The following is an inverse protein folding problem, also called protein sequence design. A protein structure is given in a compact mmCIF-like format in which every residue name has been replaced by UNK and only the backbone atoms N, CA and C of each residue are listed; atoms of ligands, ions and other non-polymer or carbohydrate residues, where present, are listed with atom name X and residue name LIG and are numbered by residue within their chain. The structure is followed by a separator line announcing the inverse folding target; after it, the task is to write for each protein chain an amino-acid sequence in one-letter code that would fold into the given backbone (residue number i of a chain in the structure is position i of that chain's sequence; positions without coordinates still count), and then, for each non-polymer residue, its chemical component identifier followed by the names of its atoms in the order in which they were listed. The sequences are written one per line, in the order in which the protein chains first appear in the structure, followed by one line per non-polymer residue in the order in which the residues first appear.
data_IF_697494332652
#
_entry.id   IF_697494332652
#
_cell.length_a   1.000
_cell.length_b   1.000
_cell.length_c   1.000
_cell.angle_alpha   90.00
_cell.angle_beta   90.00
_cell.angle_gamma   90.00
#
_symmetry.space_group_name_H-M   'P 1'
#
loop_
_entity.id
_entity.type
_entity.pdbx_description
1 polymer ?
#
# COMPACT_ATOMS: atom_id res chain seq x y z
N UNK A 1 10.39 59.93 -10.24
CA UNK A 1 10.24 60.34 -8.77
C UNK A 1 9.17 59.85 -8.47
N UNK A 2 9.12 59.55 -7.28
CA UNK A 2 8.00 59.69 -6.26
C UNK A 2 8.69 57.98 -5.03
N UNK A 3 9.34 58.90 -4.27
CA UNK A 3 9.78 58.67 -3.30
C UNK A 3 8.23 58.31 -1.79
N UNK A 4 8.37 57.14 -1.36
CA UNK A 4 7.92 56.84 0.18
C UNK A 4 8.14 55.70 0.46
N UNK A 5 9.29 55.55 1.42
CA UNK A 5 9.16 55.37 3.14
C UNK A 5 8.27 54.27 3.82
N UNK A 6 9.37 53.34 4.94
CA UNK A 6 9.49 52.46 5.90
C UNK A 6 9.25 52.92 6.82
N UNK A 7 8.32 52.55 7.38
CA UNK A 7 8.10 52.81 9.09
C UNK A 7 9.03 51.59 9.33
N UNK A 8 10.12 51.73 10.27
CA UNK A 8 11.03 50.80 11.86
C UNK A 8 9.71 50.41 12.59
N UNK A 9 9.20 49.48 13.39
CA UNK A 9 8.49 49.36 14.82
C UNK A 9 9.75 48.81 15.52
N UNK A 10 9.88 49.23 16.70
CA UNK A 10 10.99 48.86 17.84
C UNK A 10 10.30 47.78 18.58
N UNK A 11 11.64 47.02 18.83
CA UNK A 11 11.78 45.68 19.63
C UNK A 11 11.20 46.11 21.54
N UNK A 12 10.46 45.23 21.91
CA UNK A 12 10.15 45.67 23.05
C UNK A 12 10.19 44.14 24.02
N UNK A 13 11.25 43.76 24.61
CA UNK A 13 11.56 42.25 24.93
C UNK A 13 11.18 42.67 26.58
N UNK A 14 10.44 41.28 27.16
CA UNK A 14 9.90 41.05 28.50
C UNK A 14 10.59 39.72 28.88
N UNK A 15 11.61 39.78 29.50
CA UNK A 15 12.13 38.79 30.69
C UNK A 15 11.40 38.49 31.30
N UNK A 16 10.91 37.16 32.26
CA UNK A 16 10.31 36.57 33.29
C UNK A 16 10.87 35.35 33.97
N UNK A 17 11.29 35.84 35.32
CA UNK A 17 12.01 35.07 35.93
C UNK A 17 11.58 33.71 36.49
N UNK A 18 12.28 32.87 36.50
CA UNK A 18 12.46 31.76 37.49
C UNK A 18 12.07 31.63 38.74
N UNK A 19 11.30 30.70 39.48
CA UNK A 19 10.41 30.26 40.57
C UNK A 19 11.06 28.47 40.89
N UNK A 20 12.24 28.33 41.88
CA UNK A 20 12.26 27.19 42.30
C UNK A 20 11.45 26.82 43.57
N UNK A 21 10.54 26.21 43.85
CA UNK A 21 10.47 25.64 45.31
C UNK A 21 10.78 24.20 45.72
N UNK A 22 11.42 24.32 46.16
CA UNK A 22 11.80 22.62 47.13
C UNK A 22 10.74 22.64 48.02
N UNK A 23 10.52 20.95 47.99
CA UNK A 23 9.89 20.52 49.77
C UNK A 23 10.00 19.04 49.26
N UNK A 24 10.77 18.42 50.20
CA UNK A 24 11.29 17.57 51.28
C UNK A 24 9.74 16.24 51.28
N UNK A 25 11.06 14.90 51.29
CA UNK A 25 10.27 13.89 51.63
C UNK A 25 9.94 13.50 53.02
N UNK A 26 8.73 12.45 53.02
CA UNK A 26 8.25 11.93 53.92
C UNK A 26 7.83 10.67 53.68
N UNK A 27 9.17 9.22 54.01
CA UNK A 27 8.65 8.39 54.08
C UNK A 27 7.28 7.89 55.01
N UNK A 28 6.68 6.90 54.46
CA UNK A 28 5.88 5.66 55.56
C UNK A 28 5.77 4.70 55.03
N UNK A 29 5.88 3.33 55.49
CA UNK A 29 5.53 2.08 55.08
C UNK A 29 4.44 1.92 55.39
N UNK A 30 3.50 1.16 54.65
CA UNK A 30 2.99 0.05 54.66
C UNK A 30 2.08 -1.06 54.25
N UNK A 31 3.13 -2.29 54.34
CA UNK A 31 2.61 -3.31 53.34
C UNK A 31 0.96 -3.86 53.56
N UNK A 32 0.57 -4.06 52.22
CA UNK A 32 -0.41 -4.96 52.01
C UNK A 32 -0.11 -5.38 50.97
N UNK A 33 0.17 -6.80 51.07
CA UNK A 33 -0.08 -8.35 50.56
C UNK A 33 -1.70 -8.20 49.60
N UNK A 34 -1.70 -8.00 48.11
CA UNK A 34 -2.65 -8.40 47.32
C UNK A 34 -2.16 -9.63 46.24
N UNK A 35 -3.01 -10.44 46.40
CA UNK A 35 -2.51 -11.98 45.87
C UNK A 35 -3.33 -11.66 44.08
N UNK A 36 -2.46 -12.42 43.69
CA UNK A 36 -2.90 -12.57 41.79
C UNK A 36 -4.22 -13.03 41.06
N UNK A 37 -5.08 -12.08 40.85
CA UNK A 37 -5.97 -12.77 40.21
C UNK A 37 -5.40 -13.02 38.97
N UNK A 38 -6.41 -13.98 38.69
CA UNK A 38 -6.15 -14.89 37.29
C UNK A 38 -6.39 -14.12 36.33
N UNK A 39 -5.01 -13.94 35.40
CA UNK A 39 -4.80 -13.45 33.78
C UNK A 39 -6.20 -14.22 32.50
N UNK A 40 -7.32 -13.56 32.60
CA UNK A 40 -8.08 -13.33 31.34
C UNK A 40 -7.23 -14.09 29.92
N UNK A 41 -6.79 -15.27 29.57
CA UNK A 41 -6.10 -15.05 28.25
C UNK A 41 -6.67 -14.31 27.13
N UNK A 42 -6.06 -13.23 26.61
CA UNK A 42 -6.87 -12.10 25.27
C UNK A 42 -5.70 -13.33 24.07
N UNK A 43 -6.63 -13.73 23.12
CA UNK A 43 -6.15 -14.09 22.01
C UNK A 43 -4.81 -12.98 21.09
N UNK A 44 -3.49 -13.89 21.22
CA UNK A 44 -2.13 -12.90 21.25
C UNK A 44 -2.41 -12.91 19.57
N UNK A 45 -2.11 -11.31 19.51
CA UNK A 45 -2.34 -11.32 17.53
C UNK A 45 -0.66 -11.50 17.54
N UNK A 46 -0.69 -12.71 16.68
CA UNK A 46 0.33 -12.95 16.20
C UNK A 46 0.98 -12.29 15.32
N UNK A 47 2.66 -11.69 15.61
CA UNK A 47 3.49 -10.45 14.91
C UNK A 47 3.72 -11.80 13.47
N UNK A 48 3.02 -11.51 12.35
CA UNK A 48 3.49 -12.37 11.36
C UNK A 48 4.66 -11.42 10.74
N UNK A 49 5.78 -12.30 10.91
CA UNK A 49 7.34 -12.53 10.46
C UNK A 49 6.72 -11.99 8.77
N UNK A 50 7.59 -10.55 8.10
CA UNK A 50 7.21 -10.82 7.07
C UNK A 50 8.09 -12.05 6.11
N UNK A 51 7.21 -12.82 5.45
CA UNK A 51 7.53 -14.26 5.08
C UNK A 51 8.81 -13.56 3.71
N UNK A 52 10.07 -13.94 4.41
CA UNK A 52 11.47 -13.47 2.55
C UNK A 52 10.70 -14.04 1.94
N UNK A 53 11.37 -13.44 0.73
CA UNK A 53 11.86 -14.05 -0.81
C UNK A 53 12.37 -15.40 -0.55
N UNK A 54 11.65 -16.73 -1.06
CA UNK A 54 12.73 -17.89 -0.89
C UNK A 54 13.32 -18.02 -2.16
N UNK A 55 14.54 -17.76 -1.99
CA UNK A 55 15.62 -17.78 -2.71
C UNK A 55 16.37 -19.57 -3.27
N UNK A 56 15.61 -20.16 -2.17
CA UNK A 56 16.58 -21.36 -2.36
C UNK A 56 15.73 -22.95 -3.44
N UNK A 57 15.80 -22.75 -4.70
CA UNK A 57 14.87 -23.50 -5.41
C UNK A 57 15.32 -23.06 -7.08
N UNK A 58 14.76 -23.98 -7.80
CA UNK A 58 14.43 -23.60 -9.07
C UNK A 58 13.04 -23.23 -9.58
N UNK A 59 12.91 -21.68 -9.80
CA UNK A 59 11.56 -20.95 -10.18
C UNK A 59 10.77 -22.06 -10.87
N UNK A 60 9.61 -22.09 -10.74
CA UNK A 60 8.32 -22.56 -11.43
C UNK A 60 8.54 -22.68 -13.13
N UNK A 61 8.28 -23.10 -13.94
CA UNK A 61 8.65 -22.63 -15.29
C UNK A 61 6.83 -21.90 -15.68
N UNK A 62 6.79 -21.07 -16.90
CA UNK A 62 5.62 -20.33 -17.10
C UNK A 62 4.44 -21.49 -16.93
N UNK A 63 4.40 -21.98 -17.67
CA UNK A 63 3.37 -23.13 -17.90
C UNK A 63 2.98 -23.70 -16.46
N UNK A 64 3.91 -23.95 -15.42
CA UNK A 64 3.78 -24.22 -14.05
C UNK A 64 3.01 -23.10 -13.22
N UNK A 65 3.43 -22.08 -13.66
CA UNK A 65 2.92 -20.38 -12.68
C UNK A 65 1.44 -20.35 -13.34
N UNK A 66 1.13 -20.70 -14.33
CA UNK A 66 -0.07 -20.22 -15.57
C UNK A 66 -1.02 -21.06 -14.76
N UNK A 67 -0.60 -22.63 -14.43
CA UNK A 67 -1.58 -23.77 -13.97
C UNK A 67 -1.80 -23.60 -12.48
N UNK A 68 -1.02 -22.72 -11.79
CA UNK A 68 -1.68 -22.68 -10.35
C UNK A 68 -3.12 -22.23 -10.14
N UNK A 69 -3.87 -22.45 -9.18
CA UNK A 69 -5.01 -21.65 -9.11
C UNK A 69 -4.36 -19.70 -9.04
N UNK A 70 -5.42 -19.07 -9.55
CA UNK A 70 -5.23 -17.84 -9.30
C UNK A 70 -5.66 -16.98 -7.69
N UNK A 71 -4.77 -16.35 -7.01
CA UNK A 71 -5.59 -15.47 -5.67
C UNK A 71 -6.30 -14.30 -6.57
N UNK A 72 -7.22 -14.22 -5.89
CA UNK A 72 -8.14 -12.48 -6.01
C UNK A 72 -6.77 -12.07 -5.90
N UNK A 73 -7.09 -10.42 -6.64
CA UNK A 73 -5.98 -9.34 -6.27
C UNK A 73 -7.19 -8.45 -6.55
N UNK A 74 -7.79 -7.09 -5.82
CA UNK A 74 -8.29 -5.77 -6.15
C UNK A 74 -7.16 -5.01 -6.39
N UNK A 75 -7.88 -4.14 -6.87
CA UNK A 75 -6.94 -2.91 -7.54
C UNK A 75 -7.71 -1.42 -6.62
N UNK A 76 -7.98 -0.71 -5.96
CA UNK A 76 -8.47 0.41 -5.41
C UNK A 76 -7.92 1.39 -5.80
N UNK A 77 -8.35 2.69 -6.10
CA UNK A 77 -7.81 4.00 -6.13
C UNK A 77 -7.70 4.79 -5.43
N UNK A 78 -9.01 5.50 -5.61
CA UNK A 78 -9.82 6.34 -4.77
C UNK A 78 -11.06 6.08 -3.34
N UNK A 79 -10.64 6.70 -2.02
CA UNK A 79 -12.00 6.07 -1.41
C UNK A 79 -12.38 7.28 -0.45
N UNK A 80 -13.36 7.80 -1.27
CA UNK A 80 -13.80 9.00 -0.51
C UNK A 80 -15.55 9.23 -1.31
N UNK A 81 -15.85 10.17 -0.65
CA UNK A 81 -17.61 10.26 -1.67
C UNK A 81 -17.55 11.04 -2.85
N UNK A 82 -18.70 10.52 -3.83
CA UNK A 82 -18.34 11.50 -5.07
C UNK A 82 -18.66 12.51 -5.15
N UNK A 83 -18.68 13.42 -5.79
CA UNK A 83 -18.52 14.64 -6.38
C UNK A 83 -19.54 15.18 -7.31
N UNK A 84 -20.00 15.93 -7.67
CA UNK A 84 -20.62 16.61 -8.84
C UNK A 84 -19.97 16.86 -10.01
N UNK A 85 -18.64 16.81 -9.93
CA UNK A 85 -18.06 16.60 -10.94
C UNK A 85 -17.20 15.46 -11.07
N UNK A 86 -17.22 14.32 -10.70
CA UNK A 86 -17.12 13.57 -10.95
C UNK A 86 -18.11 12.39 -12.08
N UNK A 87 -17.02 12.72 -13.63
CA UNK A 87 -17.86 11.94 -14.35
C UNK A 87 -17.80 10.15 -14.24
N UNK A 88 -18.90 9.49 -15.07
CA UNK A 88 -19.09 8.26 -14.87
C UNK A 88 -17.90 7.34 -15.55
N UNK A 89 -16.84 7.92 -15.65
CA UNK A 89 -15.60 6.73 -15.46
C UNK A 89 -15.28 7.36 -14.95
N UNK A 90 -14.87 8.58 -13.88
CA UNK A 90 -13.95 8.86 -12.53
C UNK A 90 -14.81 7.84 -11.84
N UNK A 91 -16.04 7.96 -11.23
CA UNK A 91 -16.99 7.08 -10.15
C UNK A 91 -16.55 5.62 -10.36
N UNK A 92 -15.93 4.76 -11.40
CA UNK A 92 -15.03 3.42 -11.37
C UNK A 92 -14.11 3.55 -10.37
N UNK A 93 -13.58 4.44 -10.46
CA UNK A 93 -12.19 4.38 -9.82
C UNK A 93 -12.46 5.19 -8.08
N UNK A 94 -13.36 4.98 -8.21
CA UNK A 94 -13.57 6.13 -6.52
C UNK A 94 -14.85 5.15 -5.43
N UNK A 95 -13.91 5.08 -4.88
CA UNK A 95 -15.17 3.90 -3.82
C UNK A 95 -15.59 4.99 -2.70
N UNK A 96 -16.82 4.96 -2.76
CA UNK A 96 -17.46 5.53 -1.37
C UNK A 96 -17.07 5.20 -0.02
N UNK A 97 -16.75 6.12 0.71
CA UNK A 97 -15.86 5.74 2.07
C UNK A 97 -17.11 4.55 2.60
N UNK A 98 -18.05 4.92 3.03
CA UNK A 98 -19.04 3.87 3.66
C UNK A 98 -18.88 2.32 2.78
N UNK A 99 -19.31 2.31 1.73
CA UNK A 99 -18.86 0.77 0.65
C UNK A 99 -17.47 0.18 0.99
N UNK A 100 -16.59 1.30 0.94
CA UNK A 100 -15.25 0.58 0.90
C UNK A 100 -15.20 -0.26 2.75
N UNK A 101 -15.36 0.44 3.77
CA UNK A 101 -15.55 0.19 4.91
C UNK A 101 -16.72 -1.13 5.43
N UNK A 102 -17.99 -1.28 4.44
CA UNK A 102 -18.75 -2.51 4.16
C UNK A 102 -17.79 -3.46 3.29
N UNK A 103 -17.39 -3.24 2.35
CA UNK A 103 -16.68 -4.05 1.63
C UNK A 103 -15.33 -4.99 2.44
N UNK A 104 -14.48 -3.70 3.13
CA UNK A 104 -13.67 -4.67 4.16
C UNK A 104 -14.08 -5.90 5.04
N UNK A 105 -15.61 -5.55 5.75
CA UNK A 105 -15.94 -6.02 6.71
C UNK A 105 -16.79 -7.36 6.00
N UNK A 106 -17.05 -7.41 5.05
CA UNK A 106 -17.55 -8.34 3.92
C UNK A 106 -16.39 -9.17 3.59
N UNK A 107 -15.36 -8.89 3.27
CA UNK A 107 -13.94 -9.71 3.77
C UNK A 107 -13.78 -10.56 4.69
N UNK A 108 -14.00 -10.25 5.90
CA UNK A 108 -13.54 -10.38 6.63
C UNK A 108 -14.28 -11.30 7.52
N UNK A 109 -15.74 -10.96 7.35
CA UNK A 109 -16.68 -12.09 8.14
C UNK A 109 -16.71 -12.86 6.84
N UNK A 110 -16.10 -13.24 5.65
CA UNK A 110 -16.48 -14.47 4.81
C UNK A 110 -14.96 -15.03 5.01
N UNK A 111 -14.17 -14.57 5.83
CA UNK A 111 -12.99 -15.49 6.01
C UNK A 111 -11.70 -15.37 5.19
N UNK A 112 -11.95 -14.31 4.21
CA UNK A 112 -10.75 -13.60 3.44
C UNK A 112 -9.13 -13.52 4.73
N UNK A 113 -8.36 -13.76 3.80
CA UNK A 113 -7.12 -13.75 5.00
C UNK A 113 -5.74 -12.93 3.75
N UNK A 114 -5.75 -11.36 4.10
CA UNK A 114 -4.87 -10.89 3.10
C UNK A 114 -3.47 -11.55 3.07
N UNK A 115 -2.85 -11.33 1.64
CA UNK A 115 -1.45 -11.73 1.46
C UNK A 115 -0.78 -10.69 0.86
N UNK A 116 0.66 -10.77 0.96
CA UNK A 116 1.43 -9.63 0.27
C UNK A 116 2.34 -10.50 -0.75
N UNK A 117 2.73 -9.38 -1.30
CA UNK A 117 3.46 -9.87 -2.83
C UNK A 117 4.48 -10.98 -2.62
N UNK A 118 5.00 -10.98 -1.44
CA UNK A 118 6.44 -12.14 -1.01
C UNK A 118 5.63 -13.91 -1.16
N UNK A 119 4.13 -13.36 -0.22
CA UNK A 119 3.53 -14.66 -0.31
C UNK A 119 3.17 -15.61 -1.35
N UNK A 120 2.40 -14.53 -2.51
CA UNK A 120 2.36 -14.44 -3.44
C UNK A 120 3.38 -14.87 -4.61
N UNK A 121 4.50 -14.23 -4.67
CA UNK A 121 6.05 -14.39 -5.55
C UNK A 121 6.04 -16.34 -5.20
N UNK A 122 6.42 -16.02 -3.42
CA UNK A 122 6.59 -17.96 -3.10
C UNK A 122 5.75 -18.77 -3.66
N UNK A 123 4.26 -18.46 -3.34
CA UNK A 123 3.57 -19.51 -3.63
C UNK A 123 3.46 -19.62 -5.69
N UNK A 124 3.70 -18.90 -6.65
CA UNK A 124 3.78 -18.63 -7.95
C UNK A 124 4.84 -19.36 -8.32
N UNK A 125 6.15 -18.78 -7.92
CA UNK A 125 7.52 -19.26 -8.14
C UNK A 125 7.93 -20.54 -7.58
N UNK A 126 7.50 -21.03 -6.49
CA UNK A 126 7.82 -22.00 -5.54
C UNK A 126 6.69 -23.32 -4.92
N UNK A 127 6.01 -22.67 -5.33
CA UNK A 127 4.71 -24.01 -4.72
C UNK A 127 4.36 -23.75 -3.43
N UNK A 128 4.71 -22.37 -2.52
CA UNK A 128 4.60 -22.42 -1.11
C UNK A 128 3.08 -22.01 -1.12
N UNK A 129 2.51 -22.53 0.24
CA UNK A 129 1.49 -22.37 0.75
C UNK A 129 1.33 -21.56 1.12
N UNK A 130 -0.48 -21.12 0.68
CA UNK A 130 -0.86 -19.54 1.23
C UNK A 130 -1.92 -19.93 2.18
N UNK A 131 -2.64 -18.99 3.40
CA UNK A 131 -3.24 -19.00 3.99
C UNK A 131 -5.02 -19.76 3.16
N UNK A 132 -5.50 -19.92 4.40
CA UNK A 132 -7.36 -20.32 3.80
C UNK A 132 -7.94 -19.04 3.01
N UNK A 133 -8.37 -18.95 2.10
CA UNK A 133 -9.28 -17.95 1.62
C UNK A 133 -8.14 -16.81 1.04
N UNK A 134 -6.70 -16.97 0.27
CA UNK A 134 -5.99 -15.87 0.06
C UNK A 134 -6.59 -14.70 -0.98
N UNK A 135 -6.29 -13.27 -0.72
CA UNK A 135 -6.83 -12.49 -1.30
C UNK A 135 -5.57 -11.47 -1.12
N UNK A 136 -5.33 -10.14 -2.55
CA UNK A 136 -4.51 -9.16 -2.04
C UNK A 136 -5.14 -8.13 -2.13
N UNK A 137 -4.87 -7.17 -1.29
CA UNK A 137 -5.62 -5.88 -1.45
C UNK A 137 -4.07 -4.93 -1.96
N UNK A 138 -4.37 -4.08 -3.22
CA UNK A 138 -3.58 -3.12 -4.04
C UNK A 138 -4.55 -1.75 -3.84
N UNK A 139 -3.88 -0.98 -4.16
CA UNK A 139 -3.72 0.75 -4.17
C UNK A 139 -3.41 1.39 -4.80
N UNK A 140 -3.45 2.11 -6.03
CA UNK A 140 -2.71 2.81 -6.78
C UNK A 140 -3.14 4.37 -6.73
N UNK A 141 -2.09 5.27 -7.47
CA UNK A 141 -2.03 6.49 -7.43
C UNK A 141 -1.59 7.56 -6.47
N UNK A 142 -1.32 6.94 -5.03
CA UNK A 142 -0.73 8.05 -4.24
C UNK A 142 -1.79 8.63 -3.39
N UNK A 143 -3.24 8.47 -3.35
CA UNK A 143 -4.23 9.13 -3.26
C UNK A 143 -4.20 9.63 -1.28
N UNK A 144 -4.43 10.51 -1.19
CA UNK A 144 -4.19 10.62 0.85
C UNK A 144 -5.54 10.20 1.44
N UNK A 145 -6.29 9.84 0.56
CA UNK A 145 -7.05 8.72 1.44
C UNK A 145 -7.27 7.21 1.69
N UNK A 146 -5.96 6.81 0.86
CA UNK A 146 -5.42 5.50 1.19
C UNK A 146 -4.88 5.61 2.65
N UNK A 147 -4.58 6.87 3.04
CA UNK A 147 -3.62 7.04 4.33
C UNK A 147 -5.24 7.24 5.97
N UNK A 148 -5.65 8.11 5.10
CA UNK A 148 -6.81 8.72 6.17
C UNK A 148 -7.98 7.89 6.03
N UNK A 149 -8.00 6.95 5.03
CA UNK A 149 -9.46 5.84 5.79
C UNK A 149 -9.14 4.23 5.10
N UNK A 150 -8.39 4.23 3.89
CA UNK A 150 -7.98 2.09 4.04
C UNK A 150 -6.78 2.19 5.23
N UNK A 151 -5.86 2.76 5.34
CA UNK A 151 -5.06 2.45 6.11
C UNK A 151 -5.94 1.74 7.79
N UNK A 152 -6.70 2.79 8.38
CA UNK A 152 -7.31 2.72 9.95
C UNK A 152 -8.37 1.23 9.17
N UNK A 153 -9.10 2.01 8.54
CA UNK A 153 -9.93 0.48 7.91
C UNK A 153 -9.40 -1.07 7.74
N UNK A 154 -8.18 -1.00 7.24
CA UNK A 154 -7.39 -2.24 7.29
C UNK A 154 -7.35 -2.69 8.61
N UNK A 155 -6.51 -1.75 9.18
CA UNK A 155 -5.90 -2.53 10.64
C UNK A 155 -7.09 -2.95 11.57
N UNK A 156 -8.19 -2.63 11.34
CA UNK A 156 -9.75 -3.54 12.51
C UNK A 156 -9.57 -4.46 12.23
N UNK A 157 -9.43 -5.09 10.75
CA UNK A 157 -9.27 -6.85 10.68
C UNK A 157 -8.19 -7.16 10.77
N UNK A 158 -6.93 -6.18 10.61
CA UNK A 158 -5.63 -6.82 10.69
C UNK A 158 -5.03 -7.18 9.45
N UNK A 159 -5.86 -6.81 8.11
CA UNK A 159 -5.59 -6.81 6.79
C UNK A 159 -4.26 -5.59 6.56
N UNK A 160 -3.39 -6.38 5.45
CA UNK A 160 -1.87 -5.63 5.01
C UNK A 160 -2.76 -5.25 3.40
N UNK A 161 -2.14 -4.56 3.24
CA UNK A 161 -2.22 -4.13 1.60
C UNK A 161 -0.51 -3.77 0.57
N UNK A 162 -0.86 -3.71 -0.44
CA UNK A 162 0.53 -2.93 -0.81
C UNK A 162 -0.24 -1.46 -1.60
N UNK A 163 0.79 -0.58 -1.64
CA UNK A 163 0.97 0.27 -1.93
C UNK A 163 1.41 1.09 -3.16
N UNK A 164 1.20 1.23 -4.87
CA UNK A 164 1.73 1.24 -5.51
C UNK A 164 2.14 3.01 -6.07
N UNK A 165 3.12 3.33 -5.59
CA UNK A 165 3.36 5.00 -5.10
C UNK A 165 3.35 5.49 -6.76
N UNK A 166 3.52 6.65 -7.26
CA UNK A 166 3.50 7.88 -8.17
C UNK A 166 4.21 8.50 -6.85
N UNK A 167 6.05 8.57 -7.77
CA UNK A 167 6.53 9.88 -7.02
C UNK A 167 6.52 11.12 -7.37
N UNK A 168 5.98 11.17 -8.61
CA UNK A 168 5.13 13.28 -8.83
C UNK A 168 4.94 13.51 -7.86
N UNK A 169 4.11 12.59 -6.99
CA UNK A 169 2.49 13.46 -6.13
C UNK A 169 3.01 13.57 -4.86
N UNK A 170 4.02 12.70 -4.28
CA UNK A 170 4.26 12.42 -3.34
C UNK A 170 4.48 14.05 -2.50
N UNK A 171 3.82 14.34 -1.48
CA UNK A 171 3.53 15.83 -1.02
C UNK A 171 2.95 16.85 -1.28
N UNK A 172 2.29 16.29 -2.74
CA UNK A 172 1.68 17.45 -3.07
C UNK A 172 -0.43 18.06 -2.38
N UNK A 173 -0.76 18.55 -2.44
CA UNK A 173 -2.42 18.45 -1.54
C UNK A 173 -3.40 16.97 -2.26
N UNK A 174 -3.61 16.53 -1.24
CA UNK A 174 -4.65 15.65 -2.07
C UNK A 174 -3.78 14.01 -2.25
N UNK A 175 -2.46 14.21 -1.83
CA UNK A 175 -1.79 12.95 -1.91
C UNK A 175 -1.26 12.92 -0.97
N UNK A 176 -0.49 11.77 -0.89
CA UNK A 176 0.28 10.70 0.54
C UNK A 176 1.69 11.97 0.63
N UNK A 177 2.40 12.46 1.60
CA UNK A 177 3.48 12.47 2.30
C UNK A 177 4.26 10.79 2.31
N UNK A 178 5.56 11.50 2.02
CA UNK A 178 6.90 10.35 1.94
C UNK A 178 6.61 9.90 3.41
N UNK A 179 6.29 10.69 4.55
CA UNK A 179 6.74 10.59 5.68
C UNK A 179 5.35 9.52 6.36
N UNK A 180 4.11 9.35 5.76
CA UNK A 180 2.72 8.58 5.94
C UNK A 180 3.05 7.25 4.65
N UNK A 181 4.24 7.52 3.41
CA UNK A 181 4.58 6.03 3.08
C UNK A 181 5.52 5.42 4.03
N UNK A 182 6.69 6.14 4.78
CA UNK A 182 6.92 5.15 5.38
C UNK A 182 6.22 4.45 6.16
N UNK A 183 5.40 5.32 7.30
CA UNK A 183 4.92 5.03 8.18
C UNK A 183 3.94 3.65 7.90
N UNK A 184 3.52 3.81 6.47
CA UNK A 184 2.71 2.58 5.71
C UNK A 184 3.70 1.20 5.86
N UNK A 185 4.97 1.44 5.34
CA UNK A 185 5.81 0.71 5.14
C UNK A 185 6.16 -0.42 6.23
N UNK A 186 6.32 0.89 7.63
CA UNK A 186 6.66 -0.04 8.87
C UNK A 186 5.77 -0.53 9.86
N UNK A 187 4.77 -0.11 9.80
CA UNK A 187 3.11 -1.10 9.95
C UNK A 187 3.07 -2.57 8.86
N UNK A 188 4.22 -2.80 8.06
CA UNK A 188 3.73 -3.86 7.57
C UNK A 188 3.15 -3.97 6.41
N UNK A 189 2.76 -2.88 5.68
CA UNK A 189 2.23 -2.89 4.70
C UNK A 189 3.21 -2.68 3.25
N UNK A 190 3.05 -3.26 2.06
CA UNK A 190 4.26 -3.28 1.19
C UNK A 190 4.08 -1.78 0.25
N UNK A 191 5.11 -1.49 -0.15
CA UNK A 191 5.26 -0.19 -1.47
C UNK A 191 5.54 -1.03 -2.39
N UNK A 192 4.89 -0.42 -3.51
CA UNK A 192 5.96 -0.95 -4.69
C UNK A 192 5.64 0.32 -5.84
N UNK A 193 6.11 0.45 -6.92
CA UNK A 193 6.29 1.34 -7.73
C UNK A 193 5.00 1.84 -8.98
N UNK A 194 4.90 2.86 -8.73
CA UNK A 194 3.86 2.94 -10.07
C UNK A 194 4.13 4.08 -11.49
N UNK A 195 5.58 4.15 -11.55
CA UNK A 195 6.33 5.10 -12.28
C UNK A 195 6.37 6.60 -11.43
N UNK A 196 7.45 7.41 -12.29
CA UNK A 196 7.41 8.89 -11.65
C UNK A 196 5.46 9.80 -11.94
N UNK A 197 5.13 9.79 -13.07
CA UNK A 197 3.85 10.32 -13.57
C UNK A 197 3.07 9.66 -13.73
N UNK A 198 2.65 8.20 -14.06
CA UNK A 198 2.04 7.51 -14.51
C UNK A 198 1.92 7.56 -15.66
N UNK A 199 3.07 7.56 -16.74
CA UNK A 199 3.23 7.74 -18.41
C UNK A 199 2.71 6.12 -18.95
N UNK A 200 2.65 5.72 -19.73
CA UNK A 200 2.05 4.68 -20.36
C UNK A 200 3.20 4.07 -20.53
N UNK A 201 3.86 2.36 -19.83
CA UNK A 201 4.79 2.15 -20.22
C UNK A 201 5.46 1.46 -21.82
N UNK A 202 3.94 1.21 -22.25
CA UNK A 202 4.52 0.96 -23.97
C UNK A 202 5.00 1.77 -25.06
N UNK A 203 5.20 2.89 -24.61
CA UNK A 203 6.04 4.26 -25.05
C UNK A 203 7.58 4.06 -24.34
N UNK A 204 7.78 4.05 -22.89
CA UNK A 204 8.93 3.96 -22.85
C UNK A 204 10.27 3.80 -24.21
N UNK A 205 11.60 4.91 -23.83
CA UNK A 205 12.39 4.50 -24.66
C UNK A 205 13.89 5.22 -23.79
N UNK A 206 14.84 4.19 -24.52
CA UNK A 206 15.83 5.17 -23.43
C UNK A 206 15.76 5.72 -22.03
N UNK A 207 16.28 6.95 -21.98
CA UNK A 207 15.92 7.63 -20.48
C UNK A 207 14.86 7.55 -20.05
N UNK A 208 13.52 7.25 -20.66
CA UNK A 208 12.28 7.06 -20.13
C UNK A 208 12.35 5.76 -19.03
N UNK A 209 13.27 4.90 -18.96
CA UNK A 209 13.36 3.85 -18.06
C UNK A 209 14.30 4.49 -16.61
N UNK A 210 14.71 5.61 -17.14
CA UNK A 210 15.78 6.22 -15.47
C UNK A 210 14.78 6.74 -15.29
N UNK A 211 14.28 7.91 -15.65
CA UNK A 211 13.18 9.07 -15.34
C UNK A 211 11.65 8.03 -14.58
N UNK A 212 11.22 7.50 -15.50
CA UNK A 212 9.89 6.90 -14.94
C UNK A 212 9.89 5.54 -13.96
N UNK A 213 11.44 4.68 -14.29
CA UNK A 213 11.65 3.87 -13.30
C UNK A 213 12.40 3.70 -11.96
N UNK A 214 14.02 4.39 -12.68
CA UNK A 214 15.37 4.10 -11.64
C UNK A 214 14.58 5.46 -10.83
N UNK A 215 14.68 6.52 -10.31
CA UNK A 215 14.47 7.45 -9.78
C UNK A 215 13.38 7.24 -8.87
N UNK A 216 12.22 7.48 -9.16
CA UNK A 216 10.95 6.58 -8.28
C UNK A 216 11.45 5.76 -7.75
N UNK A 217 12.04 4.42 -8.35
CA UNK A 217 12.44 3.04 -7.01
C UNK A 217 13.49 3.38 -5.94
N UNK A 218 14.42 4.36 -6.66
CA UNK A 218 15.68 4.82 -5.82
C UNK A 218 14.76 6.10 -4.57
N UNK A 219 13.91 7.14 -5.14
CA UNK A 219 13.08 7.61 -4.18
C UNK A 219 12.02 6.92 -2.88
N UNK A 220 10.98 5.84 -3.46
CA UNK A 220 10.78 5.04 -2.44
C UNK A 220 11.52 3.72 -1.62
N UNK A 221 12.90 3.63 -1.95
CA UNK A 221 13.88 2.94 -1.37
C UNK A 221 14.40 4.00 -0.01
N UNK A 222 14.82 5.10 -0.55
CA UNK A 222 15.11 5.98 0.55
C UNK A 222 14.30 6.67 1.38
N UNK A 223 13.01 6.19 1.35
CA UNK A 223 11.68 6.75 2.02
C UNK A 223 11.63 5.57 3.04
N UNK A 224 11.61 4.04 2.59
CA UNK A 224 11.25 3.13 3.10
C UNK A 224 12.23 1.98 4.08
N UNK A 225 13.17 2.63 3.09
CA UNK A 225 14.55 1.91 4.22
C UNK A 225 14.73 0.08 3.21
N UNK A 226 13.76 0.18 1.99
CA UNK A 226 13.47 -1.70 1.73
C UNK A 226 13.94 -1.37 0.40
N UNK A 227 14.08 -2.63 -0.09
CA UNK A 227 13.60 -3.07 -1.35
C UNK A 227 12.15 -2.62 -2.03
N UNK A 228 12.31 -1.82 -3.15
CA UNK A 228 11.10 -1.84 -4.25
C UNK A 228 11.21 -2.96 -5.33
N UNK A 229 10.54 -3.85 -4.73
CA UNK A 229 10.57 -5.20 -5.87
C UNK A 229 9.21 -5.38 -6.84
N UNK A 230 8.20 -4.66 -6.63
CA UNK A 230 6.50 -4.54 -7.29
C UNK A 230 6.53 -3.92 -8.15
N UNK A 231 5.70 -3.80 -9.11
CA UNK A 231 5.36 -2.71 -10.08
C UNK A 231 4.07 -2.82 -10.29
N UNK A 232 3.40 -1.99 -10.68
CA UNK A 232 1.99 -1.95 -11.14
C UNK A 232 2.43 -0.75 -12.63
N UNK A 233 2.02 -1.62 -13.54
CA UNK A 233 1.41 -0.90 -14.98
C UNK A 233 0.62 0.29 -14.80
N UNK A 234 1.05 1.52 -15.06
CA UNK A 234 0.13 2.83 -15.39
C UNK A 234 -1.51 1.88 -16.46
N UNK A 235 -2.47 2.58 -15.95
CA UNK A 235 -3.47 1.91 -17.21
C UNK A 235 -3.39 0.26 -17.22
N UNK A 236 -2.66 -0.53 -16.57
CA UNK A 236 -2.80 -2.26 -16.12
C UNK A 236 -1.61 -1.82 -18.30
N UNK A 237 -1.72 -1.27 -18.86
CA UNK A 237 -1.25 -1.07 -20.15
C UNK A 237 0.24 -1.85 -19.90
N UNK A 238 0.79 -2.99 -20.79
CA UNK A 238 2.09 -3.24 -20.79
C UNK A 238 2.72 -3.78 -22.53
N UNK A 239 3.80 -4.20 -22.34
CA UNK A 239 4.06 -4.80 -23.94
C UNK A 239 5.74 -5.75 -23.17
N UNK A 240 5.83 -6.50 -24.02
CA UNK A 240 7.07 -7.61 -24.16
C UNK A 240 8.07 -7.10 -23.77
N UNK A 241 8.73 -5.55 -24.74
CA UNK A 241 9.98 -4.73 -23.77
C UNK A 241 9.59 -4.57 -22.89
N UNK A 242 9.08 -4.22 -22.06
CA UNK A 242 8.84 -3.53 -20.94
C UNK A 242 9.61 -4.74 -19.54
N UNK A 243 9.01 -5.72 -20.04
CA UNK A 243 9.48 -6.51 -18.90
C UNK A 243 10.86 -7.04 -18.73
N UNK A 244 11.57 -7.39 -19.65
CA UNK A 244 13.18 -7.57 -19.28
C UNK A 244 13.70 -6.62 -18.53
N UNK A 245 13.03 -4.85 -19.07
CA UNK A 245 13.79 -3.56 -18.68
C UNK A 245 13.29 -4.13 -17.13
N UNK A 246 12.18 -4.01 -16.58
CA UNK A 246 11.79 -4.23 -15.54
C UNK A 246 12.30 -5.27 -14.72
N UNK A 247 12.59 -6.63 -15.22
CA UNK A 247 14.09 -7.38 -14.71
C UNK A 247 14.99 -6.98 -14.34
N UNK A 248 15.69 -6.37 -15.14
CA UNK A 248 17.19 -6.03 -15.41
C UNK A 248 17.18 -4.79 -14.23
N UNK A 249 16.34 -3.85 -14.13
CA UNK A 249 16.15 -2.90 -12.59
C UNK A 249 15.99 -3.62 -11.73
N UNK A 250 15.92 -5.06 -10.99
CA UNK A 250 15.52 -5.82 -9.82
C UNK A 250 13.89 -6.10 -9.89
N UNK A 251 12.87 -5.87 -10.38
CA UNK A 251 11.88 -5.97 -10.22
C UNK A 251 11.29 -7.89 -9.93
N UNK A 252 10.76 -7.92 -8.91
CA UNK A 252 10.35 -9.41 -8.91
C UNK A 252 9.28 -9.92 -9.06
N UNK A 253 8.12 -8.96 -9.42
CA UNK A 253 6.79 -9.13 -10.12
C UNK A 253 6.22 -7.88 -10.35
N UNK A 254 5.51 -7.58 -11.81
CA UNK A 254 4.48 -6.99 -11.78
C UNK A 254 2.95 -7.15 -12.56
N UNK A 255 2.26 -6.22 -12.00
CA UNK A 255 0.66 -5.97 -12.06
C UNK A 255 -0.07 -5.73 -12.55
N UNK A 256 -0.92 -5.96 -13.56
CA UNK A 256 -1.39 -5.93 -14.78
C UNK A 256 -3.06 -5.60 -14.37
N UNK A 257 -4.26 -4.87 -15.19
CA UNK A 257 -5.82 -4.89 -15.02
C UNK A 257 -5.94 -6.25 -15.36
N UNK A 258 -7.12 -6.48 -16.05
CA UNK A 258 -7.98 -7.98 -16.06
C UNK A 258 -8.13 -8.30 -17.70
N UNK A 259 -6.61 -7.92 -18.11
CA UNK A 259 -5.68 -8.66 -19.15
C UNK A 259 -5.83 -10.27 -19.13
N UNK A 260 -5.38 -11.09 -20.11
CA UNK A 260 -4.72 -12.33 -20.23
C UNK A 260 -3.32 -12.00 -19.59
N UNK A 261 -2.69 -12.68 -18.65
CA UNK A 261 -1.55 -12.98 -18.56
C UNK A 261 -0.70 -13.37 -19.60
N UNK A 262 0.58 -13.27 -19.94
CA UNK A 262 1.69 -13.52 -20.75
C UNK A 262 2.54 -14.70 -20.37
N UNK A 263 2.39 -15.66 -21.09
CA UNK A 263 2.43 -17.39 -21.66
C UNK A 263 3.98 -17.06 -21.13
N UNK A 264 4.87 -16.30 -21.73
CA UNK A 264 6.14 -16.55 -21.31
C UNK A 264 6.63 -15.96 -19.63
N UNK A 265 6.14 -14.98 -19.45
CA UNK A 265 6.69 -13.93 -18.44
C UNK A 265 5.22 -13.71 -17.36
N UNK A 266 4.57 -14.52 -16.86
CA UNK A 266 3.59 -14.88 -16.20
C UNK A 266 3.48 -13.68 -14.35
N UNK A 267 4.87 -13.92 -14.10
CA UNK A 267 5.03 -13.73 -12.92
C UNK A 267 5.01 -11.53 -12.87
N UNK A 268 5.37 -10.98 -14.37
CA UNK A 268 5.54 -9.97 -14.57
C UNK A 268 4.33 -9.15 -15.28
N UNK A 269 2.91 -10.09 -15.54
CA UNK A 269 1.86 -9.76 -15.88
C UNK A 269 0.68 -10.04 -15.08
N UNK A 270 0.79 -10.56 -13.44
CA UNK A 270 0.26 -10.78 -12.74
C UNK A 270 -1.20 -10.09 -12.53
N UNK A 271 -2.85 -11.14 -13.17
CA UNK A 271 -3.88 -10.04 -13.13
C UNK A 271 -4.55 -9.36 -11.66
N UNK A 272 -4.93 -8.19 -12.00
CA UNK A 272 -5.88 -7.62 -11.10
C UNK A 272 -7.37 -7.20 -11.39
N UNK A 273 -8.22 -7.04 -10.99
CA UNK A 273 -9.36 -6.42 -10.90
C UNK A 273 -9.92 -5.62 -9.97
N UNK A 274 -10.04 -3.96 -11.03
CA UNK A 274 -10.30 -2.71 -10.64
C UNK A 274 -11.67 -3.03 -9.32
N UNK A 275 -11.64 -2.63 -8.17
CA UNK A 275 -12.79 -2.43 -6.94
C UNK A 275 -13.59 -1.09 -7.59
N UNK A 276 -14.65 -1.66 -8.47
CA UNK A 276 -15.44 0.09 -8.78
C UNK A 276 -16.20 0.32 -7.85
N UNK A 277 -16.23 1.49 -7.96
CA UNK A 277 -17.38 2.50 -7.20
C UNK A 277 -18.75 2.11 -7.29
N UNK A 278 -19.16 1.55 -7.71
CA UNK A 278 -20.71 0.72 -7.92
C UNK A 278 -20.78 -0.34 -8.07
N UNK A 279 -19.89 -0.95 -7.34
CA UNK A 279 -19.84 -2.30 -6.83
C UNK A 279 -20.23 -2.35 -5.38
N UNK A 280 -21.43 -2.40 -4.69
CA UNK A 280 -21.88 -2.93 -3.38
C UNK A 280 -21.15 -4.32 -2.85
N UNK A 281 -21.07 -4.43 -1.79
CA UNK A 281 -20.34 -6.05 -1.18
C UNK A 281 -21.17 -7.48 -1.47
N UNK A 282 -22.09 -6.87 -2.07
CA UNK A 282 -22.76 -8.22 -2.35
C UNK A 282 -21.84 -8.46 -4.72
N UNK A 283 -21.73 -7.61 -4.94
CA UNK A 283 -21.55 -7.12 -6.43
C UNK A 283 -19.59 -7.71 -6.54
N UNK A 284 -18.86 -6.87 -5.49
CA UNK A 284 -17.79 -6.95 -4.70
C UNK A 284 -17.21 -8.80 -4.81
N UNK A 285 -18.35 -9.10 -3.81
CA UNK A 285 -17.60 -10.96 -3.41
C UNK A 285 -18.24 -11.50 -5.01
N UNK A 286 -19.19 -11.48 -5.28
CA UNK A 286 -19.62 -12.45 -6.77
C UNK A 286 -18.35 -11.48 -7.76
N UNK A 287 -17.72 -10.78 -8.05
CA UNK A 287 -16.91 -10.19 -9.06
C UNK A 287 -15.40 -11.48 -8.36
N UNK A 288 -15.30 -11.37 -7.30
CA UNK A 288 -13.89 -12.17 -6.54
C UNK A 288 -14.38 -13.89 -7.10
N UNK A 289 -15.17 -14.37 -6.62
CA UNK A 289 -15.38 -15.27 -7.20
C UNK A 289 -15.80 -16.08 -8.83
N UNK A 290 -16.33 -15.12 -9.46
CA UNK A 290 -15.88 -15.07 -10.91
C UNK A 290 -14.97 -14.55 -11.75
N UNK A 291 -14.35 -14.18 -11.06
CA UNK A 291 -12.75 -14.06 -12.00
C UNK A 291 -12.12 -14.28 -11.54
N UNK A 292 -11.88 -14.77 -10.42
CA UNK A 292 -10.38 -16.01 -10.24
C UNK A 292 -10.98 -17.42 -9.58
#
# INVERSE_FOLDING_TARGET
MINKTIPLFLIAGMLWSACQSNSKSIANSDSLEVQPQSETNSPGAGTEQETPLQTKGKIASAAEILARPQVPILCYHQIRNWTSSDGKVGKDYIVPTAEFKSQMKMLADSGFNTILPDQLYNYLAFGAKLPKKPIMLTFDDTKLDQWTVAVPELKKYGFKAVFFIMTVSLGRPNYLSKDQVKQMSDAGHVIGSHTYDHQNVKKYQGEDWVTQIEKPTKTLQDVTGKDIKYFAYPFGLWNKEAIPELKKRGFSSAFILAEKRDENDPLFTIRRIIASGYWNTKTLHNSIVKSF
#
